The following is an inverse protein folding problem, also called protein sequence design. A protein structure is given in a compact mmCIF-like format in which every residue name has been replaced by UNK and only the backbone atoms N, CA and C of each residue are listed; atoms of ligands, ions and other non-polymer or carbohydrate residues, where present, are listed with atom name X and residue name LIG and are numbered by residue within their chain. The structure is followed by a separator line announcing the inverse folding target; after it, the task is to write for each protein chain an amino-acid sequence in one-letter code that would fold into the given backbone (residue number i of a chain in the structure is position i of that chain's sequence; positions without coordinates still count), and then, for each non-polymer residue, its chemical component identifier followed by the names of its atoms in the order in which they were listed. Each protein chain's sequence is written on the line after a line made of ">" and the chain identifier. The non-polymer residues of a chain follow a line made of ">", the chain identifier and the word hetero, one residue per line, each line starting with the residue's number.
data_IF_982678705662
#
_entry.id   IF_982678705662
#
_cell.length_a   1.000
_cell.length_b   1.000
_cell.length_c   1.000
_cell.angle_alpha   90.00
_cell.angle_beta   90.00
_cell.angle_gamma   90.00
#
_symmetry.space_group_name_H-M   'P 1'
#
loop_
_entity.id
_entity.type
_entity.pdbx_description
1 polymer ?
#
# COMPACT_ATOMS: atom_id res chain seq x y z
N UNK A 1 -4.29 16.55 -19.73
CA UNK A 1 -3.00 16.47 -19.36
C UNK A 1 -1.89 15.84 -20.10
N UNK A 2 -2.90 15.06 -20.98
CA UNK A 2 -1.93 14.40 -22.40
C UNK A 2 -1.20 15.14 -22.95
N UNK A 3 -1.73 16.11 -23.26
CA UNK A 3 -1.07 17.77 -24.25
C UNK A 3 0.28 18.72 -23.69
N UNK A 4 0.23 18.29 -22.14
CA UNK A 4 1.35 18.74 -21.22
C UNK A 4 2.03 17.62 -20.88
N UNK A 5 2.90 17.72 -22.14
CA UNK A 5 4.54 16.85 -22.56
C UNK A 5 5.54 18.16 -22.38
N UNK A 6 6.95 18.05 -21.64
CA UNK A 6 7.91 18.49 -21.80
C UNK A 6 8.25 18.66 -23.30
N UNK A 7 8.96 20.24 -23.73
CA UNK A 7 9.25 20.19 -24.60
C UNK A 7 10.16 18.87 -25.43
N UNK A 8 10.34 18.77 -26.92
CA UNK A 8 10.74 17.89 -27.54
C UNK A 8 12.48 18.21 -27.13
N UNK A 9 13.21 19.25 -27.12
CA UNK A 9 14.81 19.02 -26.32
C UNK A 9 14.71 19.44 -25.06
N UNK A 10 14.00 19.12 -24.26
CA UNK A 10 14.54 19.41 -22.91
C UNK A 10 15.65 18.00 -22.76
N UNK A 11 16.21 18.72 -21.71
CA UNK A 11 17.40 17.63 -21.11
C UNK A 11 16.87 17.53 -19.74
N UNK A 12 17.16 16.64 -19.50
CA UNK A 12 16.90 15.49 -17.71
C UNK A 12 18.28 15.46 -17.39
N UNK A 13 18.51 15.72 -16.08
CA UNK A 13 19.58 15.26 -15.77
C UNK A 13 19.63 13.34 -15.20
N UNK A 14 18.29 13.01 -14.59
CA UNK A 14 17.98 11.33 -14.96
C UNK A 14 16.68 10.96 -15.26
N UNK A 15 16.64 10.06 -16.01
CA UNK A 15 15.49 9.38 -16.59
C UNK A 15 15.26 8.05 -15.77
N UNK A 16 14.30 7.22 -15.21
CA UNK A 16 13.83 6.43 -15.11
C UNK A 16 12.71 5.85 -15.43
N UNK A 17 12.65 4.28 -16.18
CA UNK A 17 11.58 3.96 -16.84
C UNK A 17 10.85 2.74 -15.74
N UNK A 18 9.77 2.75 -15.63
CA UNK A 18 8.90 1.66 -15.40
C UNK A 18 7.93 1.25 -15.97
N UNK A 19 7.74 0.01 -16.40
CA UNK A 19 6.77 -0.61 -16.55
C UNK A 19 5.46 -0.88 -15.08
N UNK A 20 4.28 -0.71 -15.60
CA UNK A 20 3.03 -0.81 -14.49
C UNK A 20 3.06 -2.08 -14.18
N UNK A 21 3.31 -3.16 -15.40
CA UNK A 21 2.93 -4.58 -15.46
C UNK A 21 3.89 -4.91 -13.87
N UNK A 22 4.86 -4.59 -13.91
CA UNK A 22 5.85 -4.99 -12.87
C UNK A 22 6.03 -4.34 -11.64
N UNK A 23 5.09 -3.37 -11.62
CA UNK A 23 4.71 -3.06 -10.54
C UNK A 23 3.47 -4.42 -9.38
N UNK A 24 3.79 -5.28 -8.51
CA UNK A 24 3.35 -6.15 -7.83
C UNK A 24 2.05 -4.81 -6.72
N UNK A 25 1.04 -5.52 -5.61
CA UNK A 25 0.10 -4.78 -4.73
C UNK A 25 1.43 -4.63 -4.17
N UNK A 26 1.31 -3.28 -3.58
CA UNK A 26 2.08 -3.05 -2.40
C UNK A 26 1.70 -2.77 -1.07
N UNK A 27 2.31 -3.22 -0.02
CA UNK A 27 1.63 -3.09 1.41
C UNK A 27 2.92 -2.46 2.59
N UNK A 28 2.55 -1.78 3.26
CA UNK A 28 3.29 -1.35 4.33
C UNK A 28 3.52 -2.18 5.41
N UNK A 29 4.61 -2.66 6.47
CA UNK A 29 4.72 -3.24 7.41
C UNK A 29 5.57 -2.61 8.67
N UNK A 30 5.39 -1.33 8.72
CA UNK A 30 6.29 -0.33 9.81
C UNK A 30 5.35 0.86 9.65
N UNK A 31 5.69 1.91 9.91
CA UNK A 31 5.60 2.72 11.01
C UNK A 31 5.70 4.37 9.54
N UNK A 32 6.47 4.45 8.47
CA UNK A 32 6.71 5.20 7.75
C UNK A 32 6.38 4.77 5.91
N UNK A 33 6.39 5.64 5.27
CA UNK A 33 6.34 5.05 3.81
C UNK A 33 7.29 4.30 3.26
N UNK A 34 8.51 4.43 3.61
CA UNK A 34 9.68 3.59 3.09
C UNK A 34 9.68 2.41 3.78
N UNK A 35 8.97 1.96 4.70
CA UNK A 35 8.86 0.19 5.15
C UNK A 35 7.55 0.27 4.61
N UNK A 36 7.91 0.07 2.75
CA UNK A 36 7.12 -0.77 2.38
C UNK A 36 7.52 -2.34 1.66
N UNK A 37 6.86 -2.77 1.07
CA UNK A 37 7.35 -4.37 0.02
C UNK A 37 6.00 -4.98 -0.92
N UNK A 38 6.21 -5.33 -2.22
CA UNK A 38 5.61 -6.46 -2.66
C UNK A 38 4.41 -7.03 -1.20
N UNK A 39 3.50 -7.60 -1.44
CA UNK A 39 2.13 -8.15 -1.13
C UNK A 39 2.94 -9.78 -0.69
N UNK A 40 4.07 -10.43 -2.08
CA UNK A 40 4.39 -11.49 -2.08
C UNK A 40 5.63 -11.49 -0.99
N UNK A 41 6.52 -10.71 -0.65
CA UNK A 41 7.56 -10.73 -0.15
C UNK A 41 7.70 -10.82 1.22
N UNK A 42 8.51 -10.84 2.10
CA UNK A 42 9.31 -11.15 3.58
C UNK A 42 9.18 -9.43 4.03
N UNK A 43 9.12 -9.33 5.49
CA UNK A 43 9.40 -8.13 5.92
C UNK A 43 11.24 -8.37 5.98
N UNK A 44 11.86 -7.14 5.55
CA UNK A 44 13.57 -7.60 5.91
C UNK A 44 13.94 -7.92 7.23
N UNK A 45 15.18 -8.74 6.98
CA UNK A 45 15.81 -9.40 8.60
C UNK A 45 16.70 -8.26 8.42
N UNK A 46 17.02 -8.08 9.98
CA UNK A 46 18.34 -7.17 10.38
C UNK A 46 19.35 -7.35 9.75
N UNK A 47 19.83 -8.25 9.00
CA UNK A 47 21.20 -8.72 8.31
C UNK A 47 21.81 -7.10 7.79
N UNK A 48 22.84 -7.10 8.24
CA UNK A 48 23.91 -6.00 7.36
C UNK A 48 23.07 -4.59 7.74
N UNK A 49 22.03 -3.99 9.38
CA UNK A 49 21.82 -3.13 9.38
C UNK A 49 22.70 -2.58 10.65
N UNK A 50 22.87 -1.37 10.85
CA UNK A 50 23.67 -1.06 11.85
C UNK A 50 23.05 -0.41 13.10
N UNK A 51 23.22 -0.23 13.97
CA UNK A 51 22.72 -0.84 15.73
C UNK A 51 21.65 0.63 15.60
N UNK A 52 21.54 1.65 15.27
CA UNK A 52 20.48 2.73 15.14
C UNK A 52 19.83 2.40 14.34
N UNK A 53 19.69 2.14 13.11
CA UNK A 53 18.94 1.53 11.80
C UNK A 53 18.16 0.28 12.77
N UNK A 54 19.30 -0.88 13.19
CA UNK A 54 18.24 -2.05 13.64
C UNK A 54 17.30 -1.86 14.60
N UNK A 55 17.69 -0.65 15.57
CA UNK A 55 17.00 -0.47 16.61
C UNK A 55 15.59 -0.05 16.91
N UNK A 56 15.83 0.85 15.13
CA UNK A 56 14.52 1.97 15.00
C UNK A 56 13.47 0.78 14.15
N UNK A 57 14.29 -0.15 13.24
CA UNK A 57 13.65 -0.71 12.63
C UNK A 57 12.79 -1.78 13.70
N UNK A 58 13.23 -2.49 14.64
CA UNK A 58 12.23 -3.38 15.15
C UNK A 58 11.57 -2.98 16.31
N UNK A 59 11.45 -1.39 16.64
CA UNK A 59 10.92 -0.47 17.47
C UNK A 59 9.45 -0.29 16.63
N UNK A 60 9.78 -0.39 14.91
CA UNK A 60 8.40 0.10 14.17
C UNK A 60 7.85 -1.10 14.11
N UNK A 61 8.59 -2.60 13.89
CA UNK A 61 8.00 -3.76 13.75
C UNK A 61 6.98 -4.23 15.14
N UNK A 62 7.85 -4.04 16.37
CA UNK A 62 6.97 -4.05 17.81
C UNK A 62 6.08 -3.38 17.56
N UNK A 63 5.77 -2.02 17.65
CA UNK A 63 4.71 -1.33 17.59
C UNK A 63 3.66 -2.07 16.40
N UNK A 64 3.98 -2.46 15.27
CA UNK A 64 3.17 -2.98 14.32
C UNK A 64 2.79 -4.09 14.58
N UNK A 65 3.48 -5.07 15.45
CA UNK A 65 3.16 -6.59 15.92
C UNK A 65 3.59 -7.76 15.28
N UNK A 66 4.73 -7.25 14.30
CA UNK A 66 5.08 -8.39 13.22
C UNK A 66 6.56 -8.19 13.95
N UNK A 67 7.19 -9.72 13.08
CA UNK A 67 8.44 -9.91 13.49
C UNK A 67 9.89 -9.39 11.88
N UNK A 68 10.85 -9.68 11.93
CA UNK A 68 11.82 -9.86 10.92
C UNK A 68 11.55 -11.30 10.29
N UNK A 69 11.56 -10.79 9.19
CA UNK A 69 11.27 -12.27 8.07
C UNK A 69 9.88 -12.92 8.32
N UNK A 70 8.96 -11.84 8.54
CA UNK A 70 7.89 -12.45 8.78
C UNK A 70 6.98 -12.60 6.88
N UNK A 71 5.78 -13.19 6.68
CA UNK A 71 5.05 -12.51 5.21
C UNK A 71 3.33 -12.40 6.01
N UNK A 72 3.50 -11.46 5.42
CA UNK A 72 2.41 -10.50 5.45
C UNK A 72 1.03 -10.95 4.66
N UNK A 73 1.33 -11.87 3.79
CA UNK A 73 -0.02 -12.58 2.89
C UNK A 73 0.07 -13.55 3.76
N UNK A 74 -1.65 -13.94 3.49
CA UNK A 74 -2.19 -14.95 4.63
C UNK A 74 -2.42 -14.94 5.89
N UNK A 75 -2.05 -12.92 6.27
CA UNK A 75 -2.29 -13.13 7.58
C UNK A 75 -4.11 -12.86 7.72
N UNK A 76 -4.28 -13.33 9.45
CA UNK A 76 -5.51 -12.85 9.76
C UNK A 76 -5.71 -11.48 9.62
N UNK A 77 -6.80 -10.62 9.08
CA UNK A 77 -7.79 -9.20 9.62
C UNK A 77 -8.93 -9.33 10.04
N UNK A 78 -9.06 -8.08 10.97
CA UNK A 78 -9.84 -7.61 11.29
C UNK A 78 -11.21 -6.75 11.00
N UNK A 79 -10.12 -5.39 11.11
CA UNK A 79 -10.65 -4.76 10.08
C UNK A 79 -10.24 -4.20 8.58
N UNK A 80 -11.18 -3.93 7.77
CA UNK A 80 -10.79 -3.39 6.78
C UNK A 80 -11.23 -1.86 6.41
N UNK A 81 -10.39 -1.23 5.71
CA UNK A 81 -10.82 0.57 5.97
C UNK A 81 -10.16 0.71 4.41
N UNK A 82 -11.42 1.06 3.54
CA UNK A 82 -11.27 1.63 2.22
C UNK A 82 -11.83 3.04 2.41
N UNK A 83 -10.68 4.28 1.99
CA UNK A 83 -10.87 5.55 2.46
C UNK A 83 -9.55 6.19 2.58
N UNK A 84 -9.49 7.44 1.87
CA UNK A 84 -8.52 8.25 2.35
C UNK A 84 -8.40 9.62 1.25
N UNK A 85 -7.88 10.72 1.85
CA UNK A 85 -7.76 11.75 0.99
C UNK A 85 -7.65 11.30 -0.56
N UNK A 86 -6.97 10.72 -1.16
CA UNK A 86 -6.38 10.64 -2.29
C UNK A 86 -7.34 9.44 -2.97
N UNK A 87 -7.45 8.31 -2.31
CA UNK A 87 -8.16 6.83 -2.78
C UNK A 87 -9.79 6.60 -1.90
N UNK A 88 -10.15 7.67 -2.02
CA UNK A 88 -12.24 7.54 -1.44
C UNK A 88 -12.69 7.84 -2.48
N UNK A 89 -12.57 8.22 -4.07
CA UNK A 89 -13.09 8.58 -5.18
C UNK A 89 -13.98 7.47 -5.58
N UNK A 90 -14.78 7.62 -6.66
CA UNK A 90 -15.96 6.42 -7.52
C UNK A 90 -15.18 5.66 -7.90
N UNK A 91 -14.35 6.02 -8.59
CA UNK A 91 -13.39 5.04 -8.96
C UNK A 91 -12.71 3.93 -8.44
N UNK A 92 -12.18 4.29 -7.24
CA UNK A 92 -11.57 3.46 -6.06
C UNK A 92 -13.09 2.32 -5.80
N UNK A 93 -14.02 2.86 -5.13
CA UNK A 93 -14.87 2.18 -4.89
C UNK A 93 -15.58 1.08 -5.75
N UNK A 94 -15.29 1.77 -7.36
CA UNK A 94 -15.97 0.36 -8.32
C UNK A 94 -14.91 -0.37 -8.42
N UNK A 95 -13.48 0.12 -8.32
CA UNK A 95 -12.51 -0.94 -8.45
C UNK A 95 -12.61 -1.96 -7.54
N UNK A 96 -13.14 -1.73 -6.33
CA UNK A 96 -13.58 -2.20 -5.17
C UNK A 96 -14.81 -3.30 -5.17
N UNK A 97 -15.77 -2.72 -5.59
CA UNK A 97 -16.77 -3.50 -5.67
C UNK A 97 -16.76 -4.83 -6.94
N UNK A 98 -15.83 -4.37 -8.20
CA UNK A 98 -15.36 -5.11 -8.69
C UNK A 98 -14.90 -6.68 -8.38
N UNK A 99 -14.13 -6.21 -7.47
CA UNK A 99 -13.29 -7.42 -6.50
C UNK A 99 -14.18 -8.44 -5.56
N UNK A 100 -15.18 -7.31 -5.21
CA UNK A 100 -15.82 -8.24 -4.24
C UNK A 100 -17.35 -8.94 -4.48
N UNK A 101 -18.00 -8.47 -5.52
CA UNK A 101 -19.35 -8.71 -6.16
C UNK A 101 -19.40 -10.18 -6.34
N UNK A 102 -20.33 -10.73 -5.43
CA UNK A 102 -20.36 -12.34 -5.56
C UNK A 102 -19.80 -13.04 -4.20
N UNK A 103 -18.89 -11.88 -3.60
CA UNK A 103 -18.40 -12.71 -2.41
C UNK A 103 -18.99 -12.00 -1.33
N UNK A 104 -18.79 -13.09 -0.05
CA UNK A 104 -19.40 -12.28 1.57
C UNK A 104 -18.35 -12.21 1.86
N UNK A 105 -17.84 -10.95 2.71
CA UNK A 105 -16.80 -10.72 3.89
C UNK A 105 -17.01 -11.87 4.99
N UNK A 106 -16.00 -12.16 5.54
CA UNK A 106 -15.65 -12.82 6.61
C UNK A 106 -16.39 -12.71 7.89
N UNK A 107 -16.90 -13.39 8.82
CA UNK A 107 -17.93 -12.99 9.59
C UNK A 107 -17.10 -12.20 10.85
N UNK A 108 -15.94 -12.67 11.06
CA UNK A 108 -15.00 -11.79 11.86
C UNK A 108 -14.73 -10.29 11.12
N UNK A 109 -14.72 -9.78 10.32
CA UNK A 109 -14.22 -8.88 9.89
C UNK A 109 -14.97 -7.70 9.65
N UNK A 110 -14.48 -6.55 10.38
CA UNK A 110 -15.43 -5.40 9.98
C UNK A 110 -14.79 -4.68 8.83
N UNK A 111 -15.46 -4.44 7.94
CA UNK A 111 -15.34 -3.53 6.70
C UNK A 111 -15.80 -2.05 6.60
N UNK A 112 -14.93 -0.73 6.53
CA UNK A 112 -15.81 0.43 6.50
C UNK A 112 -15.32 0.98 5.07
N UNK A 113 -16.55 1.17 4.50
CA UNK A 113 -16.02 2.18 3.14
C UNK A 113 -16.20 4.04 3.16
N UNK A 114 -15.35 4.65 3.40
CA UNK A 114 -15.10 6.46 3.81
C UNK A 114 -14.93 6.58 2.20
N UNK A 115 -16.07 7.59 1.81
CA UNK A 115 -15.99 8.16 0.87
C UNK A 115 -15.12 9.61 0.59
N UNK A 116 -14.61 9.84 0.02
CA UNK A 116 -13.52 10.94 -0.14
C UNK A 116 -14.83 12.36 -0.09
N UNK A 117 -15.56 12.31 -0.53
CA UNK A 117 -16.98 13.42 -0.79
C UNK A 117 -18.37 13.10 -0.34
N UNK A 118 -19.28 13.93 0.01
CA UNK A 118 -20.55 13.79 0.46
C UNK A 118 -20.78 13.14 -1.23
N UNK A 119 -20.46 13.72 -2.99
CA UNK A 119 -20.85 13.67 -4.00
C UNK A 119 -20.15 11.95 -4.30
N UNK A 120 -19.55 11.19 -3.31
CA UNK A 120 -19.43 9.65 -3.95
C UNK A 120 -20.57 8.98 -2.85
N UNK A 121 -20.73 9.37 -1.91
CA UNK A 121 -21.53 8.85 -1.27
C UNK A 121 -23.29 8.74 -1.41
N UNK A 122 -23.66 9.56 -2.46
CA UNK A 122 -24.63 10.01 -2.81
C UNK A 122 -24.95 8.81 -4.06
#
# INVERSE_FOLDING_TARGET
>A
WKTLKSEDDAVFDKEVHFDAADIEPMITYGTNPGMGMGITQHIPTTDGMNETTKASFLKSLDYMGFQPGEALLGKKIDYVFLGACTNGRIEDFRAFASIVKGHQKAEHVIAWLVPGSWMVDA
#
